data_IF_122643523357
#
_entry.id   IF_122643523357
#
_cell.length_a   1.000
_cell.length_b   1.000
_cell.length_c   1.000
_cell.angle_alpha   90.00
_cell.angle_beta   90.00
_cell.angle_gamma   90.00
#
_symmetry.space_group_name_H-M   'P 1'
#
loop_
_entity.id
_entity.type
_entity.pdbx_description
1 polymer ?
#
# COMPACT_ATOMS: atom_id res chain seq x y z
N UNK A 1 40.07 32.25 20.80
CA UNK A 1 38.93 32.08 19.98
C UNK A 1 38.50 30.82 20.92
N UNK A 2 36.74 31.33 21.06
CA UNK A 2 36.17 30.69 22.44
C UNK A 2 35.73 29.21 21.39
N UNK A 3 35.96 28.07 21.94
CA UNK A 3 34.90 26.88 21.34
C UNK A 3 33.78 26.71 22.11
N UNK A 4 32.61 27.53 21.98
CA UNK A 4 31.48 27.14 22.02
C UNK A 4 31.01 25.72 22.32
N UNK A 5 30.69 25.06 23.25
CA UNK A 5 29.78 23.95 24.07
C UNK A 5 28.90 24.02 23.36
N UNK A 6 28.65 22.99 22.65
CA UNK A 6 27.31 21.98 21.91
C UNK A 6 26.59 20.94 23.28
N UNK A 7 26.52 21.56 24.09
CA UNK A 7 25.78 20.90 24.78
C UNK A 7 24.01 21.90 24.75
N UNK A 8 23.45 20.81 24.22
CA UNK A 8 21.59 20.47 24.10
C UNK A 8 21.56 20.34 22.53
N UNK A 9 22.15 19.78 21.28
CA UNK A 9 21.46 19.73 20.25
C UNK A 9 20.35 18.67 20.63
N UNK A 10 19.08 18.91 21.39
CA UNK A 10 18.15 17.45 20.63
C UNK A 10 17.73 17.70 19.36
N UNK A 11 17.93 16.63 18.84
CA UNK A 11 18.13 15.89 17.34
C UNK A 11 16.07 15.41 17.72
N UNK A 12 15.20 16.93 17.74
CA UNK A 12 14.13 16.40 17.20
C UNK A 12 14.08 15.29 16.25
N UNK A 13 13.67 13.95 16.70
CA UNK A 13 13.73 12.53 15.86
C UNK A 13 12.24 13.24 15.09
N UNK A 14 12.36 14.27 14.07
CA UNK A 14 11.04 14.39 12.90
C UNK A 14 10.58 13.11 12.81
N UNK A 15 9.63 12.52 13.20
CA UNK A 15 8.87 10.90 12.80
C UNK A 15 9.23 11.16 11.53
N UNK A 16 9.41 10.53 10.44
CA UNK A 16 9.10 10.23 9.16
C UNK A 16 7.50 10.09 8.53
N UNK A 17 7.27 10.97 7.97
CA UNK A 17 5.88 11.24 7.34
C UNK A 17 5.20 9.92 7.47
N UNK A 18 4.36 9.86 7.96
CA UNK A 18 3.11 8.72 7.23
C UNK A 18 3.19 8.31 5.86
N UNK A 19 3.22 7.23 5.19
CA UNK A 19 3.00 6.73 4.31
C UNK A 19 2.02 5.50 4.01
N UNK A 20 1.25 5.39 2.86
CA UNK A 20 0.79 5.16 2.50
C UNK A 20 0.61 4.54 1.33
N UNK A 21 0.62 3.29 0.64
CA UNK A 21 0.37 2.62 -0.60
C UNK A 21 -0.85 2.73 -1.00
N UNK A 22 -1.42 2.96 -2.29
CA UNK A 22 -2.67 2.29 -2.75
C UNK A 22 -2.30 1.85 -3.38
N UNK A 23 -2.71 0.23 -3.63
CA UNK A 23 -2.40 -0.48 -4.94
C UNK A 23 -3.99 -0.86 -5.83
N UNK A 24 -4.16 -0.92 -6.94
CA UNK A 24 -5.10 -1.26 -7.40
C UNK A 24 -4.84 -3.01 -8.38
N UNK A 25 -5.35 -4.07 -7.85
CA UNK A 25 -4.93 -5.00 -8.36
C UNK A 25 -5.99 -5.79 -9.44
N UNK A 26 -5.95 -6.20 -10.05
CA UNK A 26 -6.90 -6.84 -11.66
C UNK A 26 -6.20 -7.77 -12.07
N UNK A 27 -6.34 -9.26 -11.42
CA UNK A 27 -5.95 -10.12 -12.31
C UNK A 27 -4.16 -10.63 -12.28
N UNK A 28 -4.03 -10.49 -11.10
CA UNK A 28 -1.98 -10.38 -11.20
C UNK A 28 -1.47 -11.82 -11.85
N UNK A 29 -0.79 -11.04 -12.61
CA UNK A 29 0.19 -12.10 -13.00
C UNK A 29 1.60 -12.60 -12.17
N UNK A 30 2.50 -13.98 -12.71
CA UNK A 30 3.48 -14.22 -11.77
C UNK A 30 4.28 -13.58 -11.14
N UNK A 31 4.22 -12.27 -11.47
CA UNK A 31 5.16 -11.47 -11.19
C UNK A 31 5.25 -10.57 -9.64
N UNK A 32 3.34 -10.79 -9.07
CA UNK A 32 3.26 -10.03 -8.12
C UNK A 32 3.89 -10.88 -7.21
N UNK A 33 4.37 -11.76 -6.74
CA UNK A 33 5.09 -12.30 -5.39
C UNK A 33 6.42 -11.56 -5.66
N UNK A 34 6.84 -11.04 -6.32
CA UNK A 34 7.92 -10.34 -6.06
C UNK A 34 8.06 -8.73 -5.98
N UNK A 35 6.61 -8.41 -6.51
CA UNK A 35 6.01 -7.32 -6.10
C UNK A 35 5.37 -6.87 -4.19
N UNK A 36 4.49 -8.56 -3.68
CA UNK A 36 5.02 -8.22 -2.67
C UNK A 36 5.96 -8.75 -1.47
N UNK A 37 6.76 -9.42 -2.22
CA UNK A 37 8.46 -9.56 -1.69
C UNK A 37 8.80 -7.92 -1.08
N UNK A 38 8.89 -7.01 -2.39
CA UNK A 38 9.66 -5.84 -2.21
C UNK A 38 8.72 -4.90 -1.22
N UNK A 39 7.44 -5.31 -1.07
CA UNK A 39 6.80 -4.64 -0.02
C UNK A 39 7.28 -4.86 0.95
N UNK A 40 7.50 -6.29 1.24
CA UNK A 40 7.76 -6.57 3.08
C UNK A 40 9.20 -6.24 3.37
N UNK A 41 9.98 -6.24 2.18
CA UNK A 41 11.39 -5.61 2.32
C UNK A 41 11.43 -4.17 2.60
N UNK A 42 10.82 -3.77 3.00
CA UNK A 42 10.92 -2.13 3.14
C UNK A 42 10.88 -2.09 4.22
N UNK A 43 12.27 -0.66 4.57
CA UNK A 43 11.88 -0.67 6.19
C UNK A 43 11.55 0.56 7.02
N UNK A 44 10.83 1.39 5.79
CA UNK A 44 10.66 2.59 6.25
C UNK A 44 9.03 2.59 7.63
N UNK A 45 9.46 3.39 8.86
CA UNK A 45 8.90 2.73 9.87
C UNK A 45 7.04 3.55 9.76
N UNK A 46 6.94 4.13 9.52
CA UNK A 46 5.43 4.32 9.28
C UNK A 46 4.40 4.05 7.86
N UNK A 47 5.22 3.08 7.51
CA UNK A 47 4.71 2.35 5.84
C UNK A 47 3.53 1.55 6.26
N UNK A 48 2.54 2.26 5.76
CA UNK A 48 1.14 1.00 5.84
C UNK A 48 0.67 0.63 3.90
N UNK A 49 0.23 -0.59 3.90
CA UNK A 49 -0.44 -0.79 2.61
C UNK A 49 -1.87 -1.08 2.43
N UNK A 50 -2.72 -0.05 1.29
CA UNK A 50 -4.11 -0.72 0.77
C UNK A 50 -4.49 -1.06 -0.29
N UNK A 51 -5.10 -2.27 -0.23
CA UNK A 51 -4.72 -2.74 -1.70
C UNK A 51 -6.42 -2.78 -1.74
N UNK A 52 -6.63 -2.45 -2.86
CA UNK A 52 -8.04 -2.38 -4.02
C UNK A 52 -7.89 -3.68 -4.79
N UNK A 53 -8.64 -5.27 -4.25
CA UNK A 53 -9.14 -6.22 -5.13
C UNK A 53 -9.68 -6.08 -6.00
N UNK A 54 -9.96 -6.04 -7.38
CA UNK A 54 -10.75 -6.18 -8.14
C UNK A 54 -11.46 -6.95 -8.43
N UNK A 55 -12.78 -7.70 -8.90
CA UNK A 55 -13.05 -9.07 -9.52
C UNK A 55 -13.17 -9.00 -11.28
N UNK A 56 -13.19 -10.08 -11.84
CA UNK A 56 -13.71 -9.60 -13.28
C UNK A 56 -15.09 -9.74 -13.13
N UNK A 57 -15.74 -9.63 -13.83
CA UNK A 57 -17.28 -9.87 -14.12
C UNK A 57 -17.59 -10.75 -15.14
N UNK A 58 -18.04 -11.78 -14.59
CA UNK A 58 -18.13 -13.26 -15.44
C UNK A 58 -19.81 -13.27 -16.03
N UNK A 59 -20.77 -13.18 -16.77
CA UNK A 59 -21.58 -13.82 -16.99
C UNK A 59 -22.97 -13.32 -16.38
N UNK A 60 -22.44 -12.10 -15.79
CA UNK A 60 -23.51 -11.15 -14.74
C UNK A 60 -23.57 -12.23 -13.19
N UNK A 61 -22.58 -12.87 -12.65
CA UNK A 61 -22.53 -13.17 -12.01
C UNK A 61 -21.14 -13.10 -11.47
N UNK A 62 -21.24 -12.69 -9.58
CA UNK A 62 -20.20 -11.82 -9.25
C UNK A 62 -19.17 -13.38 -9.03
N UNK A 63 -17.77 -13.52 -9.23
CA UNK A 63 -16.90 -14.28 -8.47
C UNK A 63 -15.69 -13.44 -7.54
N UNK A 64 -16.36 -13.50 -6.29
CA UNK A 64 -15.20 -13.06 -5.67
C UNK A 64 -13.94 -14.05 -4.90
N UNK A 65 -14.21 -15.20 -5.11
CA UNK A 65 -13.47 -16.49 -4.77
C UNK A 65 -11.79 -16.23 -5.13
N UNK A 66 -11.32 -15.77 -6.33
CA UNK A 66 -10.24 -15.39 -6.90
C UNK A 66 -9.66 -14.21 -6.01
N UNK A 67 -10.88 -13.18 -5.64
CA UNK A 67 -10.28 -11.88 -4.99
C UNK A 67 -9.97 -12.36 -3.32
N UNK A 68 -10.51 -13.21 -2.52
CA UNK A 68 -10.43 -13.95 -1.41
C UNK A 68 -9.12 -14.56 -1.84
N UNK A 69 -9.10 -15.51 -2.04
CA UNK A 69 -7.64 -16.45 -2.31
C UNK A 69 -6.59 -15.41 -2.58
N UNK A 70 -6.68 -14.18 -3.46
CA UNK A 70 -5.49 -13.28 -3.55
C UNK A 70 -5.06 -12.25 -1.95
N UNK A 71 -6.46 -11.87 -1.46
CA UNK A 71 -6.26 -11.08 -0.05
C UNK A 71 -5.58 -12.32 0.94
N UNK A 72 -6.01 -13.42 1.21
CA UNK A 72 -5.40 -14.65 1.73
C UNK A 72 -3.76 -14.31 1.38
N UNK A 73 -3.56 -14.56 0.28
CA UNK A 73 -1.85 -14.34 0.05
C UNK A 73 -1.65 -12.97 0.21
N UNK A 74 -1.62 -12.07 0.52
CA UNK A 74 -1.49 -10.63 0.35
C UNK A 74 -1.02 -10.47 1.84
N UNK A 75 -1.89 -11.05 2.86
CA UNK A 75 -2.17 -11.07 3.84
C UNK A 75 -1.08 -12.09 4.35
N UNK A 76 -0.72 -13.18 4.24
CA UNK A 76 0.59 -13.82 4.63
C UNK A 76 1.82 -13.18 4.67
N UNK A 77 1.74 -12.13 3.58
CA UNK A 77 3.52 -11.77 3.27
C UNK A 77 3.28 -10.44 3.91
N UNK A 78 2.33 -9.24 4.36
CA UNK A 78 2.17 -8.46 4.58
C UNK A 78 0.62 -8.18 5.98
N UNK A 79 1.13 -8.50 6.93
CA UNK A 79 -0.29 -9.43 7.75
C UNK A 79 -1.05 -7.67 8.04
N UNK A 80 -0.56 -6.07 8.22
CA UNK A 80 -0.85 -5.66 8.52
C UNK A 80 -1.84 -4.55 7.42
N UNK A 81 -1.79 -5.32 6.25
CA UNK A 81 -2.30 -4.73 5.03
C UNK A 81 -3.63 -4.71 5.11
N UNK A 82 -4.42 -3.54 4.87
CA UNK A 82 -5.70 -3.17 4.37
C UNK A 82 -5.77 -3.44 3.15
N UNK A 83 -6.89 -4.16 3.09
CA UNK A 83 -7.93 -5.17 1.52
C UNK A 83 -9.23 -4.48 1.60
N UNK A 84 -9.67 -3.97 0.26
CA UNK A 84 -11.14 -3.65 0.19
C UNK A 84 -10.74 -4.91 -0.93
N UNK A 85 -11.82 -5.63 -1.37
CA UNK A 85 -12.65 -5.98 -2.38
C UNK A 85 -13.51 -5.17 -3.34
N UNK A 86 -13.46 -4.87 -4.48
CA UNK A 86 -14.12 -4.32 -5.19
C UNK A 86 -14.77 -5.32 -6.37
N UNK A 87 -16.27 -4.68 -5.97
CA UNK A 87 -17.22 -5.80 -7.13
C UNK A 87 -17.00 -5.26 -8.40
N UNK A 88 -16.62 -6.19 -9.39
CA UNK A 88 -16.08 -5.61 -10.81
C UNK A 88 -14.67 -4.66 -10.95
N UNK A 89 -14.25 -3.96 -11.63
CA UNK A 89 -13.52 -3.82 -12.19
C UNK A 89 -13.54 -1.97 -12.61
N UNK A 90 -13.73 -1.08 -11.55
CA UNK A 90 -14.13 0.59 -12.10
C UNK A 90 -13.20 0.99 -12.68
N UNK A 91 -12.11 0.50 -12.40
CA UNK A 91 -11.01 0.94 -12.88
C UNK A 91 -9.52 1.70 -12.19
N UNK A 92 -8.76 2.24 -12.18
CA UNK A 92 -7.26 2.68 -11.52
C UNK A 92 -8.06 3.91 -10.79
N UNK A 93 -7.53 5.00 -11.98
CA UNK A 93 -8.68 6.24 -11.25
C UNK A 93 -9.82 6.23 -9.76
N UNK A 94 -10.82 5.69 -10.17
CA UNK A 94 -12.13 5.85 -9.33
C UNK A 94 -11.52 4.98 -8.12
N UNK A 95 -10.81 3.95 -7.92
CA UNK A 95 -10.54 3.62 -6.42
C UNK A 95 -9.25 3.90 -6.08
N UNK A 96 -8.52 4.87 -6.72
CA UNK A 96 -7.54 5.44 -5.84
C UNK A 96 -8.26 6.40 -5.59
N UNK A 97 -9.42 6.86 -5.75
CA UNK A 97 -9.89 8.30 -5.38
C UNK A 97 -10.54 8.55 -3.99
N UNK A 98 -11.22 6.53 -3.48
CA UNK A 98 -11.16 6.79 -2.49
C UNK A 98 -10.48 6.91 -1.27
N UNK A 99 -9.16 6.67 -1.41
CA UNK A 99 -7.90 6.66 -0.54
C UNK A 99 -8.54 8.42 0.19
N UNK A 100 -8.83 8.89 -0.41
CA UNK A 100 -9.00 10.00 0.45
C UNK A 100 -10.20 9.90 1.81
N UNK A 101 -11.32 9.15 1.41
CA UNK A 101 -11.94 8.78 2.76
C UNK A 101 -11.22 7.78 3.30
N UNK A 102 -10.08 7.08 3.27
CA UNK A 102 -9.35 5.59 3.59
C UNK A 102 -8.46 6.37 4.95
N UNK A 103 -7.29 7.57 3.94
CA UNK A 103 -7.01 7.84 4.82
C UNK A 103 -7.18 9.28 5.69
N UNK A 104 -6.61 9.35 7.19
CA UNK A 104 -6.66 10.21 8.17
C UNK A 104 -5.67 11.08 8.04
N UNK A 105 -5.86 12.44 8.01
CA UNK A 105 -4.32 13.33 8.42
C UNK A 105 -3.80 14.11 7.59
N UNK A 106 -3.19 14.95 7.85
CA UNK A 106 -2.69 16.35 7.53
C UNK A 106 -1.60 16.36 6.66
N UNK A 107 -0.57 15.17 6.96
CA UNK A 107 0.89 15.48 6.84
C UNK A 107 1.46 14.04 6.35
N UNK A 108 0.58 12.80 5.85
CA UNK A 108 0.58 11.74 5.50
C UNK A 108 0.64 11.78 3.62
N UNK A 109 1.65 10.97 2.92
CA UNK A 109 2.20 10.81 1.88
C UNK A 109 1.54 9.83 1.48
N UNK A 110 0.70 9.72 0.31
CA UNK A 110 0.02 8.55 -0.44
C UNK A 110 0.98 8.41 -1.69
N UNK A 111 1.07 7.09 -1.77
CA UNK A 111 1.85 6.64 -2.80
C UNK A 111 1.27 5.31 -3.49
N UNK A 112 0.80 5.89 -5.09
CA UNK A 112 -0.01 5.35 -5.76
C UNK A 112 1.22 4.03 -6.59
N UNK A 113 0.23 3.01 -7.05
CA UNK A 113 0.86 2.32 -7.31
C UNK A 113 -0.17 1.21 -8.31
N UNK A 114 0.75 0.81 -9.17
CA UNK A 114 0.09 -0.52 -9.87
C UNK A 114 0.73 -2.11 -9.07
N UNK A 115 0.01 -3.35 -9.45
CA UNK A 115 0.31 -4.57 -9.15
C UNK A 115 1.48 -4.92 -9.96
N UNK A 116 2.38 -4.33 -10.77
CA UNK A 116 3.49 -4.56 -11.57
C UNK A 116 4.97 -3.74 -11.42
N UNK A 117 4.77 -3.59 -10.28
CA UNK A 117 5.62 -2.35 -10.00
C UNK A 117 6.68 -2.98 -8.51
N UNK A 118 7.40 -3.33 -8.59
CA UNK A 118 8.09 -3.80 -7.23
C UNK A 118 9.06 -2.48 -6.82
N UNK A 119 9.90 -2.46 -5.91
CA UNK A 119 9.90 -1.15 -5.02
C UNK A 119 11.77 -1.99 -5.10
N UNK A 120 12.79 -0.74 -4.88
CA UNK A 120 14.02 -1.11 -4.67
C UNK A 120 14.18 -1.17 -2.98
N UNK A 121 15.07 -2.21 -2.70
CA UNK A 121 15.51 -2.13 -0.82
C UNK A 121 15.88 -1.22 -0.46
#
# INVERSE_FOLDING_TARGET
MSNAKLDGLVLEVTSAPPVVTAMVVHEPGPWFDDVLASLASQDYPTLRHVFFLTTPVVDSQQDTAAAQLLSNKIQAVLPDAIMRIVEGNPGFGPLINEMQSIVEGDRGLICLKHDDVAFQP
#
